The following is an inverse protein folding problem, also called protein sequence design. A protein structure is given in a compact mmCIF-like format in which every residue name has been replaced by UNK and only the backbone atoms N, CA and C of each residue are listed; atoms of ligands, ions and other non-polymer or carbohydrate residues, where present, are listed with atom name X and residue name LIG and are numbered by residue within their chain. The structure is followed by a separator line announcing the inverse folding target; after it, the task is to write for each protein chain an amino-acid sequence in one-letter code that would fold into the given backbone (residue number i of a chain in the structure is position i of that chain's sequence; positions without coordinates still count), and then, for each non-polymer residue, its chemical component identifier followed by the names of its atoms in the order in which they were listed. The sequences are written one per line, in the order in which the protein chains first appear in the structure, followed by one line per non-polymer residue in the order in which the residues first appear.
data_IF_079111499842
#
_entry.id   IF_079111499842
#
_cell.length_a   1.000
_cell.length_b   1.000
_cell.length_c   1.000
_cell.angle_alpha   90.00
_cell.angle_beta   90.00
_cell.angle_gamma   90.00
#
_symmetry.space_group_name_H-M   'P 1'
#
loop_
_entity.id
_entity.type
_entity.pdbx_description
1 polymer ?
#
# COMPACT_ATOMS: atom_id res chain seq x y z
N UNK A 1 24.05 0.91 4.08
CA UNK A 1 23.39 -0.43 4.16
C UNK A 1 21.88 -0.21 4.68
N UNK A 2 21.14 0.13 4.04
CA UNK A 2 20.07 0.92 4.79
C UNK A 2 18.90 0.16 4.93
N UNK A 3 18.82 -1.39 4.54
CA UNK A 3 17.70 -2.14 5.23
C UNK A 3 16.38 -2.44 4.71
N UNK A 4 16.43 -2.44 3.59
CA UNK A 4 15.45 -2.41 2.68
C UNK A 4 16.26 -2.53 0.82
N UNK A 5 15.18 -2.76 0.28
CA UNK A 5 15.92 -3.05 -0.93
C UNK A 5 15.90 -1.44 -1.96
N UNK A 6 16.48 -1.34 -3.06
CA UNK A 6 16.79 -0.14 -3.82
C UNK A 6 15.24 -0.15 -4.32
N UNK A 7 14.97 0.73 -4.83
CA UNK A 7 13.75 0.81 -5.97
C UNK A 7 14.35 0.29 -7.40
N UNK A 8 15.40 0.89 -7.85
CA UNK A 8 15.94 0.54 -9.06
C UNK A 8 17.35 0.77 -8.74
N UNK A 9 18.42 -0.01 -9.77
CA UNK A 9 19.47 0.04 -10.20
C UNK A 9 20.10 0.30 -11.56
N UNK A 10 20.49 2.00 -12.04
CA UNK A 10 20.90 1.57 -13.05
C UNK A 10 22.76 2.24 -13.54
N UNK A 11 23.08 2.89 -14.08
CA UNK A 11 24.19 3.57 -14.58
C UNK A 11 24.93 4.88 -13.63
N UNK A 12 23.62 5.06 -12.26
CA UNK A 12 23.99 5.92 -11.57
C UNK A 12 24.36 5.57 -10.21
N UNK A 13 24.22 4.78 -10.29
CA UNK A 13 23.68 3.59 -9.16
C UNK A 13 22.39 3.17 -8.57
N UNK A 14 22.39 3.18 -6.91
CA UNK A 14 21.13 2.57 -6.36
C UNK A 14 19.81 3.53 -6.07
N UNK A 15 18.76 3.91 -6.79
CA UNK A 15 17.97 4.19 -6.04
C UNK A 15 17.13 3.92 -4.80
N UNK A 16 17.51 4.99 -3.86
CA UNK A 16 17.06 4.62 -2.89
C UNK A 16 15.50 5.26 -1.70
N UNK A 17 14.80 5.69 -2.81
CA UNK A 17 13.89 6.22 -2.81
C UNK A 17 12.92 5.09 -2.12
N UNK A 18 12.05 5.13 -0.86
CA UNK A 18 11.41 4.24 0.05
C UNK A 18 9.84 4.16 -0.78
N UNK A 19 9.86 3.17 -1.25
CA UNK A 19 8.83 2.94 -2.39
C UNK A 19 8.22 2.02 -2.22
N UNK A 20 6.66 1.27 -2.55
CA UNK A 20 5.98 0.24 -2.34
C UNK A 20 6.58 -1.04 -3.03
N UNK A 21 7.37 -0.53 -4.24
CA UNK A 21 8.02 -1.78 -5.31
C UNK A 21 8.46 -2.99 -4.73
N UNK A 22 9.21 -2.83 -3.69
CA UNK A 22 9.69 -4.05 -2.87
C UNK A 22 8.62 -5.03 -2.41
N UNK A 23 7.59 -3.98 -2.38
CA UNK A 23 6.16 -5.48 -1.25
C UNK A 23 6.11 -6.42 -2.48
N UNK A 24 5.80 -6.51 -3.91
CA UNK A 24 5.90 -7.19 -5.26
C UNK A 24 7.00 -7.97 -5.07
N UNK A 25 8.07 -7.72 -4.56
CA UNK A 25 9.42 -8.85 -5.00
C UNK A 25 9.27 -9.39 -3.36
N UNK A 26 9.01 -9.48 -2.28
CA UNK A 26 8.42 -10.21 -1.38
C UNK A 26 7.07 -11.01 -1.63
N UNK A 27 6.29 -10.46 -2.06
CA UNK A 27 4.96 -11.34 -2.14
C UNK A 27 4.75 -12.69 -2.97
N UNK A 28 5.81 -13.10 -3.99
CA UNK A 28 6.24 -13.53 -4.81
C UNK A 28 6.20 -15.66 -3.93
N UNK A 29 6.40 -16.33 -4.92
CA UNK A 29 6.37 -17.49 -4.05
C UNK A 29 7.89 -17.94 -3.82
N UNK A 30 8.81 -17.64 -4.16
CA UNK A 30 10.48 -17.89 -4.20
C UNK A 30 11.10 -16.11 -3.83
N UNK A 31 10.43 -15.75 -2.39
CA UNK A 31 11.12 -14.74 -1.58
C UNK A 31 12.61 -15.00 -1.96
N UNK A 32 13.47 -14.19 -2.28
CA UNK A 32 14.67 -14.03 -3.05
C UNK A 32 15.39 -13.25 -1.30
N UNK A 33 14.83 -13.22 -0.43
CA UNK A 33 15.67 -12.05 0.55
C UNK A 33 15.26 -12.71 1.86
N UNK A 34 16.31 -12.91 2.78
CA UNK A 34 15.89 -13.59 4.33
C UNK A 34 15.18 -12.67 5.28
N UNK A 35 14.35 -13.58 5.59
CA UNK A 35 13.22 -13.25 6.91
C UNK A 35 13.59 -11.85 7.73
N UNK A 36 14.85 -11.79 8.72
CA UNK A 36 15.32 -10.56 8.84
C UNK A 36 15.18 -9.36 8.02
N UNK A 37 15.58 -9.47 6.71
CA UNK A 37 15.62 -8.60 5.55
C UNK A 37 14.20 -8.01 5.20
N UNK A 38 13.49 -9.33 5.48
CA UNK A 38 11.74 -8.77 4.92
C UNK A 38 11.02 -7.97 6.30
N UNK A 39 11.19 -8.71 7.81
CA UNK A 39 11.13 -7.62 8.70
C UNK A 39 11.88 -5.97 8.78
N UNK A 40 12.53 -5.72 8.26
CA UNK A 40 13.18 -4.75 7.96
C UNK A 40 12.52 -3.81 7.36
N UNK A 41 12.65 -4.15 5.88
CA UNK A 41 11.62 -3.48 4.86
C UNK A 41 10.14 -3.27 5.01
N UNK A 42 9.65 -4.32 5.75
CA UNK A 42 8.14 -4.49 6.19
C UNK A 42 7.91 -3.15 7.44
N UNK A 43 9.28 -2.85 8.37
CA UNK A 43 8.94 -2.30 9.29
C UNK A 43 9.06 -0.70 9.03
N UNK A 44 9.61 -0.31 7.67
CA UNK A 44 10.10 1.13 6.81
C UNK A 44 8.72 1.25 6.23
N UNK A 45 8.17 0.04 5.57
CA UNK A 45 6.73 0.20 4.64
C UNK A 45 5.91 0.38 5.91
N UNK A 46 6.01 0.26 7.05
CA UNK A 46 4.85 0.25 8.17
C UNK A 46 4.69 1.84 8.53
N UNK A 47 6.11 2.42 8.57
CA UNK A 47 5.98 3.91 9.33
C UNK A 47 6.08 4.54 8.39
N UNK A 48 5.95 4.42 6.98
CA UNK A 48 6.42 5.74 5.94
C UNK A 48 5.01 5.39 4.85
N UNK A 49 5.02 4.33 4.89
CA UNK A 49 4.14 4.02 3.52
C UNK A 49 2.44 4.09 4.14
N UNK A 50 2.05 3.24 4.75
CA UNK A 50 0.90 2.67 5.54
C UNK A 50 0.13 3.72 5.38
N UNK A 51 -1.22 3.72 5.13
CA UNK A 51 -2.45 5.30 5.56
C UNK A 51 -3.49 4.33 6.21
N UNK A 52 -4.49 4.88 6.50
CA UNK A 52 -5.46 4.25 6.39
C UNK A 52 -6.77 4.18 5.76
N UNK A 53 -5.95 4.26 4.16
CA UNK A 53 -6.57 4.58 2.73
C UNK A 53 -5.74 3.55 1.85
N UNK A 54 -4.82 3.16 2.23
CA UNK A 54 -3.62 2.50 1.40
C UNK A 54 -2.45 2.42 1.38
N UNK A 55 -1.64 2.10 0.52
CA UNK A 55 0.03 2.17 0.74
C UNK A 55 0.19 3.42 -0.31
N UNK A 56 1.22 4.69 0.45
CA UNK A 56 1.59 5.92 -0.28
C UNK A 56 2.61 4.90 -0.98
N UNK A 57 2.72 5.85 -2.69
CA UNK A 57 3.48 5.31 -3.70
C UNK A 57 5.43 6.01 -3.13
N UNK A 58 5.21 6.59 -2.73
CA UNK A 58 6.22 7.76 -2.16
C UNK A 58 6.47 7.72 -0.26
N UNK A 59 7.61 7.80 0.03
CA UNK A 59 7.81 8.20 1.73
C UNK A 59 7.73 9.43 2.06
N UNK A 60 6.58 9.90 2.63
CA UNK A 60 6.80 11.39 2.97
C UNK A 60 8.28 12.50 3.52
N UNK A 61 8.82 11.20 3.80
CA UNK A 61 10.19 12.13 4.00
C UNK A 61 10.98 12.49 2.31
N UNK A 62 10.71 11.73 1.25
CA UNK A 62 11.53 12.55 0.31
C UNK A 62 10.86 13.75 -0.41
N UNK A 63 11.87 13.98 -0.94
CA UNK A 63 12.06 15.98 -1.49
C UNK A 63 10.66 15.90 -2.74
N UNK A 64 10.50 14.91 -3.22
CA UNK A 64 9.54 14.70 -4.61
C UNK A 64 8.46 14.76 -3.70
N UNK A 65 7.94 14.15 -2.76
CA UNK A 65 7.01 13.87 -2.16
C UNK A 65 5.28 14.91 -2.16
N UNK A 66 4.65 14.53 -2.82
CA UNK A 66 2.98 15.17 -3.13
C UNK A 66 2.14 14.27 -2.66
N UNK A 67 1.66 14.37 -1.51
CA UNK A 67 0.51 13.83 -1.15
C UNK A 67 -0.53 14.05 -1.25
N UNK A 68 -1.48 14.89 -2.01
CA UNK A 68 -2.39 15.58 -2.34
C UNK A 68 -2.57 15.72 -3.76
N UNK A 69 -3.86 14.98 -4.25
CA UNK A 69 -3.98 14.43 -5.39
C UNK A 69 -4.70 15.71 -6.40
N UNK A 70 -4.11 17.06 -6.58
CA UNK A 70 -5.17 18.39 -6.82
C UNK A 70 -4.50 19.31 -7.84
N UNK A 71 -5.01 20.02 -8.21
CA UNK A 71 -4.70 20.87 -9.34
C UNK A 71 -4.62 20.56 -10.92
N UNK A 72 -3.79 21.84 -11.71
CA UNK A 72 -3.69 21.10 -13.01
C UNK A 72 -3.43 19.90 -13.34
N UNK A 73 -3.83 19.16 -14.54
CA UNK A 73 -3.01 18.24 -15.46
C UNK A 73 -2.13 17.73 -14.83
N UNK A 74 -0.87 18.50 -14.88
CA UNK A 74 -0.02 17.71 -14.78
C UNK A 74 0.69 17.70 -13.42
N UNK A 75 0.09 18.63 -12.40
CA UNK A 75 0.22 18.51 -10.58
C UNK A 75 -0.25 16.66 -10.60
N UNK A 76 -1.51 16.50 -11.08
CA UNK A 76 -2.14 15.39 -10.89
C UNK A 76 -1.46 14.21 -10.73
N UNK A 77 -0.65 14.12 -12.43
CA UNK A 77 0.20 13.50 -13.04
C UNK A 77 1.54 13.01 -11.84
N UNK A 78 1.87 14.04 -11.45
CA UNK A 78 3.20 14.35 -10.53
C UNK A 78 2.39 13.88 -9.31
N UNK A 79 1.82 14.14 -8.90
CA UNK A 79 1.38 13.23 -7.36
C UNK A 79 1.19 11.63 -7.38
N UNK A 80 0.06 11.66 -8.49
CA UNK A 80 0.36 9.88 -8.58
C UNK A 80 1.08 9.02 -8.42
N UNK A 81 2.19 9.17 -8.67
CA UNK A 81 2.96 8.04 -8.46
C UNK A 81 4.47 8.94 -7.09
N UNK A 82 3.80 9.96 -6.59
CA UNK A 82 5.00 10.45 -5.67
C UNK A 82 4.35 10.88 -4.51
N UNK A 83 3.16 10.08 -3.71
CA UNK A 83 2.60 10.35 -2.58
C UNK A 83 1.14 9.91 -2.30
N UNK A 84 0.34 9.58 -3.20
CA UNK A 84 -0.79 9.52 -3.59
C UNK A 84 -0.90 7.72 -2.30
N UNK A 85 -2.03 7.19 -2.04
CA UNK A 85 -1.97 5.74 -1.40
C UNK A 85 -3.42 5.25 -1.97
N UNK A 86 -2.49 4.03 -2.76
CA UNK A 86 -3.29 3.13 -3.89
C UNK A 86 -3.75 1.62 -2.31
N UNK A 87 -5.25 1.53 -2.43
CA UNK A 87 -5.87 0.41 -2.23
C UNK A 87 -5.36 -1.02 -2.65
N UNK A 88 -5.06 -1.03 -4.30
CA UNK A 88 -4.71 -1.85 -4.56
C UNK A 88 -3.10 -2.31 -4.56
N UNK A 89 -2.21 -1.99 -3.78
CA UNK A 89 -1.03 -2.17 -3.07
C UNK A 89 -1.09 -2.70 -1.48
N UNK A 90 -2.37 -2.61 -1.31
CA UNK A 90 -2.61 -3.88 0.50
C UNK A 90 -3.02 -5.16 0.06
N UNK A 91 -3.05 -5.08 -1.11
CA UNK A 91 -2.61 -6.99 -1.51
C UNK A 91 -1.54 -7.68 -1.42
N UNK A 92 -0.50 -6.99 -2.07
CA UNK A 92 1.14 -7.20 -1.89
C UNK A 92 1.53 -7.14 -0.02
N UNK A 93 1.05 -6.29 0.38
CA UNK A 93 0.98 -5.73 1.48
C UNK A 93 0.58 -6.95 2.98
N UNK A 94 -1.03 -7.30 2.58
CA UNK A 94 -1.50 -8.61 3.33
C UNK A 94 -1.23 -9.85 3.17
N UNK A 95 -0.67 -10.25 2.02
CA UNK A 95 -0.06 -11.24 2.15
C UNK A 95 1.55 -11.61 2.69
N UNK A 96 1.84 -10.44 2.72
CA UNK A 96 3.86 -10.47 3.36
C UNK A 96 3.11 -10.89 4.78
N UNK A 97 2.14 -9.47 5.41
CA UNK A 97 1.84 -9.29 7.01
C UNK A 97 1.20 -11.01 7.21
N UNK A 98 0.48 -11.65 6.76
CA UNK A 98 -0.76 -12.89 6.90
C UNK A 98 0.45 -13.48 7.03
N UNK A 99 1.45 -13.76 6.08
CA UNK A 99 2.95 -14.93 6.23
C UNK A 99 3.53 -14.62 6.93
N UNK A 100 4.02 -13.54 7.85
CA UNK A 100 4.89 -13.53 8.38
C UNK A 100 4.58 -13.67 10.39
N UNK A 101 2.89 -13.46 10.48
CA UNK A 101 2.37 -12.99 11.78
C UNK A 101 0.92 -13.93 11.53
N UNK A 102 0.27 -14.46 10.59
CA UNK A 102 -0.58 -15.46 10.63
C UNK A 102 -2.17 -14.97 11.50
N UNK A 103 -2.70 -15.59 12.40
CA UNK A 103 -4.01 -14.74 12.62
C UNK A 103 -3.55 -13.97 13.41
N UNK A 104 -2.22 -13.68 14.01
CA UNK A 104 -2.54 -12.09 14.71
C UNK A 104 -2.28 -11.31 14.32
N UNK A 105 -2.42 -10.80 12.46
CA UNK A 105 -2.71 -9.55 12.21
C UNK A 105 -3.87 -9.28 11.85
N UNK A 106 -4.69 -10.56 11.91
CA UNK A 106 -5.97 -10.27 11.71
C UNK A 106 -6.81 -8.83 12.16
N UNK A 107 -6.50 -8.28 13.08
CA UNK A 107 -7.11 -7.25 14.05
C UNK A 107 -6.43 -6.07 13.45
N UNK A 108 -5.16 -6.39 12.70
CA UNK A 108 -4.95 -4.86 11.41
C UNK A 108 -5.28 -4.78 10.61
N UNK A 109 -5.82 -6.36 9.82
CA UNK A 109 -6.20 -6.16 8.71
C UNK A 109 -7.77 -5.61 8.84
N UNK A 110 -8.72 -6.49 9.21
CA UNK A 110 -9.52 -5.27 9.99
C UNK A 110 -9.98 -4.08 10.26
N UNK A 111 -9.06 -3.18 10.91
CA UNK A 111 -8.79 -1.98 11.27
C UNK A 111 -8.44 -1.13 9.61
N UNK A 112 -7.51 -1.66 8.73
CA UNK A 112 -7.18 -1.70 7.36
C UNK A 112 -8.85 -1.24 6.43
N UNK A 113 -9.23 -2.43 6.59
CA UNK A 113 -10.68 -2.60 5.96
C UNK A 113 -11.68 -1.63 6.94
N UNK A 114 -12.20 -1.04 7.41
CA UNK A 114 -12.74 -0.24 7.89
C UNK A 114 -12.91 0.77 7.45
N UNK A 115 -11.23 1.82 7.46
CA UNK A 115 -11.11 3.08 6.78
C UNK A 115 -12.21 3.21 5.38
N UNK A 116 -12.23 1.82 4.80
CA UNK A 116 -13.11 1.81 3.24
C UNK A 116 -14.68 1.19 3.38
N UNK A 117 -15.39 1.33 4.29
CA UNK A 117 -16.62 0.94 4.31
C UNK A 117 -17.14 2.12 4.30
N UNK A 118 -16.72 3.28 5.00
CA UNK A 118 -17.33 4.36 4.86
C UNK A 118 -16.86 5.29 3.73
N UNK A 119 -16.07 4.86 2.27
CA UNK A 119 -16.34 5.17 1.71
C UNK A 119 -17.44 4.77 0.27
N UNK A 120 -17.54 3.45 0.58
CA UNK A 120 -19.07 2.96 0.03
C UNK A 120 -19.90 3.83 -1.02
N UNK A 121 -20.21 4.78 0.00
CA UNK A 121 -21.50 5.92 -0.31
C UNK A 121 -20.42 7.26 -0.76
N UNK A 122 -19.56 7.38 -0.54
CA UNK A 122 -18.78 8.85 -0.42
C UNK A 122 -18.03 9.25 -1.89
N UNK A 123 -17.82 8.34 -3.23
CA UNK A 123 -17.17 8.84 -4.34
C UNK A 123 -17.92 7.97 -5.44
N UNK A 124 -17.82 6.70 -5.29
CA UNK A 124 -18.58 6.05 -6.05
C UNK A 124 -20.12 4.84 -5.24
N UNK A 125 -21.17 4.70 -5.38
CA UNK A 125 -22.11 4.07 -4.54
C UNK A 125 -21.64 2.32 -4.34
N UNK A 126 -21.05 1.84 -3.71
CA UNK A 126 -20.34 0.76 -3.56
C UNK A 126 -19.11 -0.24 -4.56
N UNK A 127 -18.51 1.18 -4.42
CA UNK A 127 -17.49 1.03 -4.99
C UNK A 127 -16.13 1.56 -4.44
N UNK A 128 -14.76 0.73 -4.74
CA UNK A 128 -13.77 1.63 -3.84
C UNK A 128 -13.07 2.39 -4.86
N UNK A 129 -12.24 3.58 -4.76
CA UNK A 129 -11.57 4.68 -5.52
C UNK A 129 -10.14 4.27 -5.86
N UNK A 130 -9.97 4.33 -7.08
CA UNK A 130 -8.28 3.81 -7.31
C UNK A 130 -7.07 4.07 -6.73
N UNK A 131 -7.56 5.42 -6.19
CA UNK A 131 -6.37 6.58 -5.06
C UNK A 131 -6.85 7.02 -4.15
N UNK A 132 -6.14 7.39 -3.06
CA UNK A 132 -6.94 8.34 -2.15
C UNK A 132 -5.54 9.31 -1.77
N UNK A 133 -5.62 10.56 -1.87
CA UNK A 133 -4.68 10.98 -0.67
C UNK A 133 -4.06 10.47 -0.03
N UNK A 134 -2.28 10.67 0.44
CA UNK A 134 -1.55 9.92 0.77
C UNK A 134 -1.68 10.63 2.38
N UNK A 135 -2.14 12.47 1.82
CA UNK A 135 -2.26 13.29 3.40
C UNK A 135 -3.43 13.02 4.06
N UNK A 136 -4.07 13.07 5.44
CA UNK A 136 -5.38 13.31 5.95
C UNK A 136 -6.07 14.23 5.22
N UNK A 137 -7.28 14.51 4.80
CA UNK A 137 -7.93 13.66 5.20
C UNK A 137 -8.09 11.87 4.42
N UNK A 138 -7.36 12.04 3.42
CA UNK A 138 -7.48 10.72 2.54
C UNK A 138 -8.31 10.55 1.75
N UNK A 139 -8.98 12.02 0.86
CA UNK A 139 -10.20 12.18 0.09
C UNK A 139 -9.60 11.05 -0.83
N UNK A 140 -10.83 10.61 -1.82
CA UNK A 140 -10.83 9.62 -2.84
C UNK A 140 -10.71 10.30 -4.30
N UNK A 141 -9.98 9.71 -4.94
CA UNK A 141 -9.34 10.46 -6.41
C UNK A 141 -9.03 9.08 -7.50
N UNK A 142 -8.82 9.43 -8.41
CA UNK A 142 -8.95 8.60 -9.80
C UNK A 142 -10.32 8.19 -10.27
N UNK A 143 -10.42 6.91 -11.06
CA UNK A 143 -11.21 6.46 -10.89
C UNK A 143 -12.34 5.54 -10.16
N UNK A 144 -13.42 6.03 -9.84
CA UNK A 144 -14.61 6.20 -8.83
C UNK A 144 -15.00 4.54 -8.75
N UNK A 145 -14.70 3.86 -9.52
CA UNK A 145 -14.85 2.16 -9.42
C UNK A 145 -13.51 1.59 -10.03
N UNK A 146 -12.73 1.33 -8.92
CA UNK A 146 -11.57 0.66 -9.50
C UNK A 146 -11.30 -1.22 -9.13
N UNK A 147 -11.41 -1.88 -10.00
CA UNK A 147 -11.55 -3.20 -10.13
C UNK A 147 -10.29 -3.53 -9.18
N UNK A 148 -8.64 -3.33 -9.47
CA UNK A 148 -7.92 -3.43 -8.54
C UNK A 148 -7.71 -3.21 -7.04
N UNK A 149 -8.29 -2.13 -6.90
CA UNK A 149 -9.04 -1.81 -5.37
C UNK A 149 -9.74 -2.79 -4.83
N UNK A 150 -10.80 -2.58 -5.31
CA UNK A 150 -11.80 -4.18 -4.82
C UNK A 150 -11.14 -5.19 -5.06
N UNK A 151 -10.75 -5.56 -5.88
CA UNK A 151 -9.44 -6.96 -5.85
C UNK A 151 -8.67 -7.21 -4.61
N UNK A 152 -8.14 -6.43 -4.41
CA UNK A 152 -7.21 -6.18 -3.23
C UNK A 152 -7.77 -6.36 -1.80
N UNK A 153 -8.84 -5.57 -1.78
CA UNK A 153 -9.96 -5.48 -0.40
C UNK A 153 -10.48 -6.70 -0.72
N UNK A 154 -11.20 -7.40 -1.69
CA UNK A 154 -11.95 -8.86 -1.54
C UNK A 154 -10.70 -9.63 -0.95
N UNK A 155 -9.33 -9.50 -1.10
CA UNK A 155 -8.22 -10.66 -1.29
C UNK A 155 -8.34 -10.67 0.62
N UNK A 156 -7.99 -9.57 0.46
CA UNK A 156 -7.84 -9.48 2.15
C UNK A 156 -8.34 -9.44 3.12
N UNK A 157 -10.15 -9.60 2.68
CA UNK A 157 -11.03 -10.02 3.89
C UNK A 157 -10.78 -11.18 3.90
N UNK A 158 -10.56 -12.19 2.18
CA UNK A 158 -10.24 -13.77 2.52
C UNK A 158 -9.08 -14.18 3.27
N UNK A 159 -8.49 -13.19 3.20
CA UNK A 159 -7.38 -13.65 3.86
C UNK A 159 -7.45 -13.95 5.47
N UNK A 160 -8.33 -12.91 5.77
CA UNK A 160 -8.79 -12.33 7.26
C UNK A 160 -9.48 -13.46 7.44
N UNK A 161 -10.64 -14.22 7.17
CA UNK A 161 -11.48 -15.49 7.12
C UNK A 161 -10.50 -16.86 7.05
N UNK A 162 -9.88 -16.66 6.12
CA UNK A 162 -8.84 -17.98 6.20
C UNK A 162 -8.45 -18.09 7.94
N UNK A 163 -7.79 -17.15 8.31
CA UNK A 163 -6.90 -17.48 9.38
C UNK A 163 -7.59 -17.16 10.18
N UNK A 164 -8.76 -16.56 10.45
CA UNK A 164 -9.25 -16.55 11.47
C UNK A 164 -10.20 -18.20 12.33
N UNK A 165 -10.43 -19.41 10.59
CA UNK A 165 -10.81 -20.26 10.62
C UNK A 165 -10.12 -21.21 11.37
N UNK A 166 -8.45 -21.04 11.24
CA UNK A 166 -7.18 -21.33 11.46
C UNK A 166 -7.15 -21.66 13.51
N UNK A 167 -7.61 -20.78 13.47
CA UNK A 167 -7.63 -20.15 15.19
C UNK A 167 -8.11 -21.65 15.41
#
# INVERSE_FOLDING_TARGET
DKGYLADYVDNNGQNTDVRPNQLFALAVFHQPVDDSVVGSIMNIVDRELVTARGIRTLSPRDEKYKGVYEGTQRERDLAYHQGCAWPALLLPYAIIKFKMHGAAFCKRAEWLMEGFYADLNKHGVGAFSELYDGDPPHEPHGAISSAMSTAALLYMESLINKYKEER
#
